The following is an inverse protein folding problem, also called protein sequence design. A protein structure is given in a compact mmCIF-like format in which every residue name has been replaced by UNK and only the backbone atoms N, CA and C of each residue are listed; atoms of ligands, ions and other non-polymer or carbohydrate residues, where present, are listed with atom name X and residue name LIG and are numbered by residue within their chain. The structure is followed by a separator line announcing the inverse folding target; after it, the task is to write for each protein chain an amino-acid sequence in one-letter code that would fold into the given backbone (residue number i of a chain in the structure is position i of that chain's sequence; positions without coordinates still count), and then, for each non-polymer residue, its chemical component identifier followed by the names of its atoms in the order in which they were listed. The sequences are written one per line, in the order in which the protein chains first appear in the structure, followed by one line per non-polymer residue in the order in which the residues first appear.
data_IF_734663406578
#
_entry.id   IF_734663406578
#
_cell.length_a   1.000
_cell.length_b   1.000
_cell.length_c   1.000
_cell.angle_alpha   90.00
_cell.angle_beta   90.00
_cell.angle_gamma   90.00
#
_symmetry.space_group_name_H-M   'P 1'
#
loop_
_entity.id
_entity.type
_entity.pdbx_description
1 polymer ?
#
# COMPACT_ATOMS: atom_id res chain seq x y z
N UNK A 1 -16.54 27.64 13.41
CA UNK A 1 -14.95 27.15 13.35
C UNK A 1 -14.16 25.94 12.29
N UNK A 2 -13.69 26.37 11.45
CA UNK A 2 -13.20 24.91 11.22
C UNK A 2 -12.82 23.66 11.29
N UNK A 3 -13.30 22.44 10.89
CA UNK A 3 -12.50 21.17 11.21
C UNK A 3 -11.04 21.64 11.10
N UNK A 4 -9.97 20.73 11.76
CA UNK A 4 -8.62 20.68 12.16
C UNK A 4 -8.49 19.40 11.36
N UNK A 5 -7.71 19.87 10.00
CA UNK A 5 -7.29 18.25 9.57
C UNK A 5 -6.27 16.93 10.48
N UNK A 6 -7.11 16.28 10.19
CA UNK A 6 -6.32 15.09 11.09
C UNK A 6 -5.27 14.88 11.15
N UNK A 7 -3.82 15.38 10.70
CA UNK A 7 -2.76 15.20 11.04
C UNK A 7 -2.10 16.46 11.89
N UNK A 8 -3.25 17.07 11.68
CA UNK A 8 -3.07 18.60 12.55
C UNK A 8 -3.50 17.96 14.48
N UNK A 9 -4.30 16.86 14.33
CA UNK A 9 -4.60 16.70 15.86
C UNK A 9 -3.65 15.31 16.33
N UNK A 10 -2.30 14.85 15.77
CA UNK A 10 -1.50 13.91 16.25
C UNK A 10 0.01 13.86 16.15
N UNK A 11 -0.29 15.01 16.86
CA UNK A 11 1.58 16.19 17.10
C UNK A 11 2.09 15.02 17.83
N UNK A 12 1.50 14.31 18.35
CA UNK A 12 2.39 13.81 20.01
C UNK A 12 2.68 12.03 19.29
N UNK A 13 2.09 11.84 17.89
CA UNK A 13 2.07 10.52 17.61
C UNK A 13 3.41 10.51 16.68
N UNK A 14 3.88 11.12 15.91
CA UNK A 14 4.83 11.01 15.19
C UNK A 14 6.25 10.20 15.73
N UNK A 15 5.91 9.65 16.85
CA UNK A 15 7.64 9.29 17.59
C UNK A 15 7.00 8.01 17.24
N UNK A 16 6.22 7.27 17.41
CA UNK A 16 5.92 6.05 16.78
C UNK A 16 4.17 5.58 15.65
N UNK A 17 5.09 5.03 15.00
CA UNK A 17 4.76 4.79 13.25
C UNK A 17 3.09 4.09 13.70
N UNK A 18 2.85 3.24 13.95
CA UNK A 18 1.73 2.21 14.19
C UNK A 18 0.69 3.21 15.08
N UNK A 19 0.91 3.34 16.51
CA UNK A 19 -0.14 3.94 17.28
C UNK A 19 -0.79 5.49 16.51
N UNK A 20 -0.19 5.96 15.92
CA UNK A 20 -0.59 6.98 15.04
C UNK A 20 -1.50 6.91 14.01
N UNK A 21 -1.86 5.88 13.12
CA UNK A 21 -2.50 5.51 12.11
C UNK A 21 -3.79 4.89 13.06
N UNK A 22 -3.46 3.93 13.98
CA UNK A 22 -4.57 3.55 14.95
C UNK A 22 -5.14 5.01 15.44
N UNK A 23 -4.37 5.68 16.20
CA UNK A 23 -5.51 6.31 16.30
C UNK A 23 -6.11 7.65 15.42
N UNK A 24 -5.44 7.74 13.82
CA UNK A 24 -6.15 8.55 12.89
C UNK A 24 -7.22 7.73 12.71
N UNK A 25 -7.24 6.26 12.58
CA UNK A 25 -8.78 5.29 12.16
C UNK A 25 -9.58 5.84 13.10
N UNK A 26 -9.30 6.13 14.78
CA UNK A 26 -10.43 6.15 15.42
C UNK A 26 -10.96 7.49 15.25
N UNK A 27 -10.11 8.23 14.72
CA UNK A 27 -10.70 9.84 15.17
C UNK A 27 -11.73 9.55 13.49
N UNK A 28 -10.96 9.36 12.67
CA UNK A 28 -12.05 8.80 11.08
C UNK A 28 -13.37 8.16 11.94
N UNK A 29 -13.65 7.34 12.49
CA UNK A 29 -14.49 6.61 13.27
C UNK A 29 -15.54 7.19 14.11
N UNK A 30 -15.13 8.11 14.37
CA UNK A 30 -15.98 9.69 14.95
C UNK A 30 -16.91 9.67 14.04
N UNK A 31 -16.95 9.67 12.81
CA UNK A 31 -17.28 10.21 11.86
C UNK A 31 -18.70 9.70 11.58
N UNK A 32 -20.65 9.92 11.63
CA UNK A 32 -21.31 9.16 11.23
C UNK A 32 -21.07 8.60 10.13
N UNK A 33 -20.53 9.36 8.71
CA UNK A 33 -20.66 8.58 7.85
C UNK A 33 -19.95 7.21 7.23
N UNK A 34 -18.77 7.73 8.08
CA UNK A 34 -17.70 6.76 8.30
C UNK A 34 -17.49 5.63 8.83
N UNK A 35 -18.44 5.80 10.08
CA UNK A 35 -18.96 4.74 11.00
C UNK A 35 -19.61 3.61 10.16
N UNK A 36 -21.07 4.22 10.12
CA UNK A 36 -21.81 4.02 9.36
C UNK A 36 -21.47 2.73 8.04
N UNK A 37 -20.84 3.48 7.16
CA UNK A 37 -20.04 2.59 5.99
C UNK A 37 -19.05 1.59 6.79
N UNK A 38 -18.16 1.34 7.56
CA UNK A 38 -17.54 0.19 8.53
C UNK A 38 -18.44 -0.93 9.00
N UNK A 39 -19.33 -0.08 9.69
CA UNK A 39 -20.40 -1.49 10.26
C UNK A 39 -21.23 -1.73 9.28
N UNK A 40 -21.89 -1.36 8.31
CA UNK A 40 -22.58 -1.85 6.90
C UNK A 40 -21.74 -2.88 6.43
N UNK A 41 -20.50 -2.50 6.11
CA UNK A 41 -19.78 -3.39 5.34
C UNK A 41 -18.64 -4.88 6.00
N UNK A 42 -18.78 -4.11 7.34
CA UNK A 42 -18.74 -5.70 8.46
C UNK A 42 -19.87 -6.48 8.51
N UNK A 43 -20.73 -5.57 8.66
CA UNK A 43 -22.52 -6.98 8.77
C UNK A 43 -22.37 -7.42 7.43
N UNK A 44 -22.25 -6.88 6.03
CA UNK A 44 -22.05 -7.75 4.88
C UNK A 44 -21.26 -8.66 4.37
N UNK A 45 -19.36 -8.56 5.19
CA UNK A 45 -18.44 -9.47 5.03
C UNK A 45 -18.82 -10.39 6.33
N UNK A 46 -19.31 -10.04 7.31
CA UNK A 46 -19.61 -11.53 8.63
C UNK A 46 -20.87 -11.95 8.65
N UNK A 47 -22.15 -11.03 8.41
CA UNK A 47 -23.07 -11.86 8.95
C UNK A 47 -24.03 -11.23 10.31
N UNK A 48 -23.18 -10.39 10.21
CA UNK A 48 -23.03 -9.89 12.26
C UNK A 48 -23.70 -8.85 11.90
N UNK A 49 -24.47 -8.16 12.31
CA UNK A 49 -25.57 -6.58 12.79
C UNK A 49 -24.43 -6.06 13.77
N UNK A 50 -24.52 -5.21 13.74
CA UNK A 50 -23.25 -4.57 14.35
C UNK A 50 -23.37 -2.50 14.42
N UNK A 51 -25.33 -2.48 14.23
CA UNK A 51 -25.98 -1.27 14.37
C UNK A 51 -26.23 -0.93 15.72
N UNK A 52 -26.22 -1.59 16.86
CA UNK A 52 -25.75 -0.98 17.90
C UNK A 52 -24.12 -0.70 18.46
N UNK A 53 -23.51 -0.87 17.98
CA UNK A 53 -21.68 -0.34 17.88
C UNK A 53 -22.37 1.38 17.74
N UNK A 54 -21.92 2.11 19.12
CA UNK A 54 -22.49 3.41 18.95
C UNK A 54 -20.95 4.36 19.50
N UNK A 55 -19.91 3.68 19.39
CA UNK A 55 -18.98 4.62 19.94
C UNK A 55 -17.10 4.01 19.58
N UNK A 56 -16.34 4.44 19.06
CA UNK A 56 -14.99 3.75 19.11
C UNK A 56 -13.73 3.89 19.86
N UNK A 57 -13.47 3.41 20.74
CA UNK A 57 -12.25 3.45 21.40
C UNK A 57 -10.66 2.94 21.03
N UNK A 58 -9.77 4.12 20.65
CA UNK A 58 -8.51 4.05 20.57
C UNK A 58 -8.07 3.04 21.93
N UNK A 59 -6.71 1.86 21.96
CA UNK A 59 -5.93 1.87 22.91
C UNK A 59 -6.18 1.81 24.31
N UNK A 60 -7.49 1.62 24.80
CA UNK A 60 -7.78 1.09 25.57
C UNK A 60 -7.43 0.11 26.50
N UNK A 61 -6.97 0.18 27.94
CA UNK A 61 -6.18 -0.97 28.47
C UNK A 61 -7.57 -1.57 29.19
N UNK A 62 -8.09 -2.71 29.39
CA UNK A 62 -9.05 -3.26 29.51
C UNK A 62 -8.97 -3.99 31.42
N UNK A 63 -9.13 -4.39 31.96
CA UNK A 63 -9.40 -5.17 33.43
C UNK A 63 -8.45 -6.54 33.38
N UNK A 64 -8.56 -6.82 32.17
CA UNK A 64 -7.46 -8.04 32.17
C UNK A 64 -6.15 -7.48 31.56
N UNK A 65 -5.63 -6.46 30.80
CA UNK A 65 -4.55 -5.89 30.94
C UNK A 65 -4.22 -6.04 29.59
N UNK A 66 -5.15 -6.53 28.70
CA UNK A 66 -5.14 -6.43 27.04
C UNK A 66 -5.54 -5.13 26.90
N UNK A 67 -5.11 -4.67 25.50
CA UNK A 67 -4.90 -3.58 24.47
C UNK A 67 -5.47 -4.06 23.66
N UNK A 68 -6.56 -3.81 22.81
CA UNK A 68 -6.45 -3.48 21.41
C UNK A 68 -6.99 -2.32 20.82
N UNK A 69 -5.99 -2.18 19.50
CA UNK A 69 -5.69 -1.48 18.99
C UNK A 69 -7.16 -0.03 18.82
N UNK A 70 -8.39 -0.71 18.46
CA UNK A 70 -9.50 0.05 18.14
C UNK A 70 -10.53 -1.08 19.03
N UNK A 71 -11.54 -0.58 19.59
CA UNK A 71 -12.80 -1.43 19.97
C UNK A 71 -13.83 -0.42 19.51
N UNK A 72 -15.05 -0.90 19.03
CA UNK A 72 -16.41 -0.80 18.83
C UNK A 72 -16.96 -1.31 19.88
N UNK A 73 -17.74 -0.10 20.70
CA UNK A 73 -18.71 -0.57 21.89
C UNK A 73 -20.10 0.09 21.75
N UNK A 74 -20.98 -0.79 22.21
CA UNK A 74 -22.30 0.38 22.26
C UNK A 74 -22.63 0.95 23.35
N UNK A 75 -24.03 1.16 23.70
CA UNK A 75 -24.08 2.19 24.58
C UNK A 75 -23.74 1.60 26.10
N UNK A 76 -23.62 0.45 26.59
CA UNK A 76 -23.07 -0.03 27.58
C UNK A 76 -21.84 -0.04 27.58
N UNK A 77 -20.87 0.10 26.90
CA UNK A 77 -19.51 -0.13 26.70
C UNK A 77 -18.74 -1.22 26.43
N UNK A 78 -19.73 -2.22 25.90
CA UNK A 78 -19.57 -3.82 25.65
C UNK A 78 -19.36 -3.64 24.59
N UNK A 79 -17.44 -4.94 24.18
CA UNK A 79 -16.87 -4.22 22.79
C UNK A 79 -17.34 -5.17 21.46
N UNK A 80 -18.42 -5.39 21.11
CA UNK A 80 -19.11 -5.81 19.85
C UNK A 80 -18.25 -5.62 18.39
N UNK A 81 -17.00 -4.81 18.54
CA UNK A 81 -15.98 -5.06 17.50
C UNK A 81 -14.80 -4.44 18.26
N UNK A 82 -13.48 -5.73 17.82
CA UNK A 82 -12.08 -5.43 18.15
C UNK A 82 -11.66 -5.42 16.76
N UNK A 83 -11.29 -4.76 16.97
CA UNK A 83 -9.66 -3.85 15.30
C UNK A 83 -8.55 -4.09 15.91
N UNK A 84 -7.85 -4.94 15.31
CA UNK A 84 -6.05 -5.08 15.86
C UNK A 84 -5.46 -4.86 14.47
N UNK A 85 -4.49 -4.05 14.71
CA UNK A 85 -3.99 -3.08 12.97
C UNK A 85 -2.70 -3.03 13.06
N UNK A 86 -2.12 -3.53 12.06
CA UNK A 86 -0.30 -4.01 12.31
C UNK A 86 0.26 -3.35 10.63
N UNK A 87 1.29 -2.98 10.92
CA UNK A 87 1.72 -2.85 9.64
C UNK A 87 2.93 -3.43 9.23
N UNK A 88 3.96 -3.91 10.29
CA UNK A 88 5.39 -4.15 10.43
C UNK A 88 5.39 -5.83 11.17
N UNK A 89 5.36 -5.55 12.74
CA UNK A 89 5.17 -6.97 13.01
C UNK A 89 3.93 -7.90 12.74
N UNK A 90 4.54 -9.19 12.08
CA UNK A 90 2.76 -10.37 12.55
C UNK A 90 2.35 -9.78 13.29
N UNK A 91 1.11 -10.85 13.40
CA UNK A 91 0.06 -11.03 14.72
C UNK A 91 0.50 -12.34 14.98
N UNK A 92 0.72 -12.74 15.85
CA UNK A 92 0.40 -14.12 16.69
C UNK A 92 -0.24 -14.66 16.78
N UNK A 93 -0.94 -16.20 16.66
CA UNK A 93 -2.22 -16.20 16.95
C UNK A 93 -2.29 -16.50 18.52
N UNK A 94 -1.37 -16.54 19.39
CA UNK A 94 -1.44 -16.20 20.91
C UNK A 94 -2.63 -15.15 21.12
N UNK A 95 -1.69 -13.84 20.39
CA UNK A 95 -2.46 -12.54 20.79
C UNK A 95 -3.86 -12.34 20.24
N UNK A 96 -4.31 -12.91 19.15
CA UNK A 96 -5.51 -13.42 18.36
C UNK A 96 -6.32 -13.78 19.54
N UNK A 97 -5.64 -15.26 19.90
CA UNK A 97 -7.04 -16.10 20.97
C UNK A 97 -6.95 -15.11 22.27
N UNK A 98 -5.99 -14.05 22.88
CA UNK A 98 -6.30 -13.10 23.30
C UNK A 98 -7.63 -12.32 23.68
N UNK A 99 -7.43 -11.86 22.61
CA UNK A 99 -8.20 -10.84 22.43
C UNK A 99 -9.80 -11.46 21.97
N UNK A 100 -9.62 -12.38 21.41
CA UNK A 100 -11.52 -13.52 21.41
C UNK A 100 -11.77 -13.66 22.59
N UNK A 101 -10.80 -14.32 23.72
CA UNK A 101 -10.86 -14.78 25.07
C UNK A 101 -11.71 -13.30 26.00
N UNK A 102 -11.10 -12.21 25.43
CA UNK A 102 -11.27 -11.10 26.33
C UNK A 102 -13.11 -10.57 25.81
N UNK A 103 -13.17 -10.78 24.70
CA UNK A 103 -14.40 -10.32 23.83
C UNK A 103 -15.56 -11.13 24.51
N UNK A 104 -14.99 -12.70 24.67
CA UNK A 104 -15.98 -13.38 25.01
C UNK A 104 -15.94 -13.35 26.44
N UNK A 105 -15.26 -13.15 27.35
CA UNK A 105 -15.39 -12.80 28.70
C UNK A 105 -16.02 -11.77 29.19
N UNK A 106 -16.17 -10.46 28.09
CA UNK A 106 -17.12 -9.22 28.41
C UNK A 106 -18.35 -9.66 27.94
N UNK A 107 -18.73 -10.61 26.59
CA UNK A 107 -20.01 -10.17 26.13
C UNK A 107 -20.87 -11.39 26.50
N UNK A 108 -20.43 -12.75 27.33
CA UNK A 108 -20.67 -13.84 27.50
C UNK A 108 -21.59 -14.57 26.73
N UNK A 109 -22.52 -14.92 26.34
CA UNK A 109 -23.43 -15.59 25.75
C UNK A 109 -23.66 -14.81 24.16
N UNK A 110 -23.45 -13.44 24.03
CA UNK A 110 -23.74 -12.29 22.93
C UNK A 110 -22.50 -12.01 22.45
N UNK A 111 -20.97 -13.29 23.02
CA UNK A 111 -19.72 -13.12 22.04
C UNK A 111 -19.60 -13.45 20.01
N UNK A 112 -20.68 -13.80 20.07
CA UNK A 112 -21.66 -14.56 18.63
C UNK A 112 -22.18 -13.59 17.70
N UNK A 113 -22.41 -12.50 18.44
CA UNK A 113 -23.11 -11.27 17.66
C UNK A 113 -21.59 -10.37 17.84
N UNK A 114 -20.11 -10.83 18.21
CA UNK A 114 -19.46 -9.62 17.57
C UNK A 114 -18.63 -9.88 16.44
N UNK A 115 -18.34 -9.05 16.16
CA UNK A 115 -16.74 -9.48 15.35
C UNK A 115 -15.43 -8.86 15.96
N UNK A 116 -14.24 -9.71 15.18
CA UNK A 116 -13.08 -9.36 15.70
C UNK A 116 -12.37 -8.61 14.17
N UNK A 117 -11.55 -7.53 13.78
CA UNK A 117 -11.21 -7.27 12.40
C UNK A 117 -9.80 -7.07 12.73
N UNK A 118 -8.77 -7.88 11.96
CA UNK A 118 -7.59 -7.47 11.63
C UNK A 118 -7.48 -6.96 10.45
N UNK A 119 -6.56 -5.55 10.70
CA UNK A 119 -6.08 -4.95 9.58
C UNK A 119 -4.68 -5.03 8.95
N UNK A 120 -4.56 -5.06 8.23
CA UNK A 120 -2.67 -5.49 7.81
C UNK A 120 -2.67 -4.75 6.32
N UNK A 121 -1.17 -4.77 6.05
CA UNK A 121 -1.39 -4.26 4.29
C UNK A 121 -1.80 -5.77 3.66
N UNK A 122 -2.45 -5.22 2.42
CA UNK A 122 -2.72 -6.34 1.59
C UNK A 122 -1.92 -7.59 1.42
N UNK A 123 -0.77 -7.52 0.93
CA UNK A 123 0.28 -8.67 0.74
C UNK A 123 0.63 -9.92 1.91
N UNK A 124 0.00 -9.43 3.19
CA UNK A 124 -0.43 -10.25 4.60
C UNK A 124 -1.69 -10.62 5.07
N UNK A 125 -2.66 -10.18 3.77
CA UNK A 125 -3.96 -10.22 4.09
C UNK A 125 -3.79 -12.39 4.48
N UNK A 126 -3.80 -12.50 3.63
CA UNK A 126 -4.06 -14.59 3.42
C UNK A 126 -2.95 -14.40 4.60
N UNK A 127 -2.03 -14.03 5.00
CA UNK A 127 -1.38 -14.59 6.51
C UNK A 127 -2.17 -14.37 7.59
N UNK A 128 -2.68 -13.18 7.78
CA UNK A 128 -3.48 -12.77 8.83
C UNK A 128 -4.87 -13.54 8.96
N UNK A 129 -5.28 -13.99 7.86
CA UNK A 129 -6.39 -14.45 7.63
C UNK A 129 -6.29 -16.11 8.52
N UNK A 130 -4.99 -16.72 8.18
CA UNK A 130 -4.91 -18.02 8.07
C UNK A 130 -4.32 -18.03 10.05
N UNK A 131 -4.16 -16.69 10.38
CA UNK A 131 -3.34 -16.44 12.01
C UNK A 131 -5.37 -16.54 12.49
N UNK A 132 -6.18 -15.89 12.42
CA UNK A 132 -7.34 -15.77 12.87
C UNK A 132 -8.10 -16.94 12.60
N UNK A 133 -8.25 -17.49 11.82
CA UNK A 133 -8.91 -18.56 11.52
C UNK A 133 -8.50 -19.85 12.53
N UNK A 134 -6.68 -20.10 12.65
CA UNK A 134 -6.35 -21.07 13.48
C UNK A 134 -6.56 -20.63 14.84
N UNK A 135 -6.96 -19.29 15.47
CA UNK A 135 -7.30 -18.92 16.81
C UNK A 135 -8.35 -18.78 16.93
N UNK A 136 -9.58 -18.72 16.24
CA UNK A 136 -10.88 -19.05 16.06
C UNK A 136 -11.15 -20.90 16.07
N UNK A 137 -10.08 -21.88 15.68
CA UNK A 137 -10.89 -22.76 15.79
C UNK A 137 -10.25 -23.21 17.32
N UNK A 138 -9.04 -22.89 17.64
CA UNK A 138 -8.96 -23.23 19.10
C UNK A 138 -9.76 -22.48 20.45
N UNK A 139 -10.50 -21.50 19.88
CA UNK A 139 -11.68 -20.99 20.98
C UNK A 139 -12.87 -21.88 20.69
N UNK A 140 -12.83 -21.98 19.64
CA UNK A 140 -14.24 -22.77 19.11
C UNK A 140 -14.04 -24.08 20.06
N UNK A 141 -13.15 -25.37 19.66
CA UNK A 141 -12.61 -26.00 20.55
C UNK A 141 -12.62 -25.87 22.33
N UNK A 142 -12.49 -24.46 22.71
CA UNK A 142 -12.16 -24.63 23.99
C UNK A 142 -13.56 -24.07 24.86
N UNK A 143 -14.53 -23.35 23.89
CA UNK A 143 -15.55 -21.89 24.69
C UNK A 143 -16.35 -21.84 24.03
N UNK A 144 -16.22 -23.01 22.63
CA UNK A 144 -17.52 -23.10 21.81
C UNK A 144 -17.90 -22.13 20.86
N UNK A 145 -18.32 -21.08 20.82
CA UNK A 145 -18.46 -20.11 19.80
C UNK A 145 -18.21 -19.04 19.80
N UNK A 146 -16.95 -19.03 19.03
CA UNK A 146 -16.37 -17.58 18.94
C UNK A 146 -16.96 -16.54 18.07
N UNK A 147 -16.48 -15.00 18.17
CA UNK A 147 -16.37 -14.05 17.17
C UNK A 147 -16.48 -14.25 16.06
N UNK A 148 -17.11 -13.54 14.89
CA UNK A 148 -17.16 -13.72 13.48
C UNK A 148 -15.48 -13.37 13.63
N UNK A 149 -14.91 -13.52 12.41
CA UNK A 149 -13.23 -12.96 12.40
C UNK A 149 -13.35 -12.44 10.82
N UNK A 150 -12.80 -11.51 10.64
CA UNK A 150 -12.66 -10.60 9.38
C UNK A 150 -10.99 -10.22 9.13
N UNK A 151 -10.50 -10.37 8.16
CA UNK A 151 -9.59 -9.76 8.01
C UNK A 151 -9.47 -8.30 6.65
N UNK A 152 -9.05 -7.23 6.62
CA UNK A 152 -9.11 -6.63 5.76
C UNK A 152 -7.66 -5.47 5.21
N UNK A 153 -7.62 -5.02 4.69
CA UNK A 153 -6.48 -4.42 4.15
C UNK A 153 -6.63 -2.74 4.44
N UNK A 154 -5.48 -2.20 4.85
CA UNK A 154 -5.80 -0.96 5.19
C UNK A 154 -6.10 -0.02 3.93
N UNK A 155 -6.10 -0.35 2.79
CA UNK A 155 -6.96 -0.33 1.55
C UNK A 155 -8.41 -0.36 1.51
N UNK A 156 -9.02 -1.60 1.92
CA UNK A 156 -9.99 -2.12 1.89
C UNK A 156 -10.98 -1.08 2.91
N UNK A 157 -10.70 -0.37 4.11
CA UNK A 157 -11.05 0.48 4.50
C UNK A 157 -11.08 1.36 4.33
N UNK A 158 -10.01 2.27 3.46
CA UNK A 158 -9.98 3.46 2.78
C UNK A 158 -10.89 3.33 1.62
N UNK A 159 -11.44 2.14 0.95
CA UNK A 159 -11.90 2.39 0.06
C UNK A 159 -13.50 2.26 0.06
N UNK A 160 -14.04 1.61 1.29
CA UNK A 160 -15.24 1.99 2.16
C UNK A 160 -15.31 3.35 2.36
N UNK A 161 -14.52 4.17 2.81
CA UNK A 161 -14.81 5.36 3.27
C UNK A 161 -15.09 6.60 2.64
N UNK A 162 -14.08 6.22 1.18
CA UNK A 162 -13.69 6.84 0.02
C UNK A 162 -15.25 6.85 -0.80
N UNK A 163 -16.35 5.54 -1.08
CA UNK A 163 -17.37 5.19 -1.30
C UNK A 163 -18.41 6.01 -0.75
N UNK A 164 -19.01 5.69 0.77
CA UNK A 164 -19.62 6.58 1.47
C UNK A 164 -19.66 7.87 1.41
N UNK A 165 -18.64 8.19 1.36
CA UNK A 165 -18.48 10.18 1.14
C UNK A 165 -18.52 10.61 -0.47
N UNK A 166 -18.48 9.57 -1.61
CA UNK A 166 -19.19 9.88 -2.70
C UNK A 166 -20.58 9.76 -2.79
N UNK A 167 -21.07 9.29 -2.10
CA UNK A 167 -22.44 8.84 -2.44
C UNK A 167 -23.16 9.78 -0.88
N UNK A 168 -22.62 10.43 -0.01
CA UNK A 168 -23.26 11.33 1.17
C UNK A 168 -23.77 12.61 0.13
N UNK A 169 -25.08 13.52 -0.19
CA UNK A 169 -24.69 14.61 -0.82
C UNK A 169 -24.47 15.73 0.15
N UNK A 170 -23.87 15.84 1.29
CA UNK A 170 -23.08 16.85 1.62
C UNK A 170 -21.94 16.95 2.25
N UNK A 171 -20.67 15.92 2.03
CA UNK A 171 -19.47 15.28 2.39
C UNK A 171 -18.83 16.68 2.48
N UNK A 172 -18.39 17.22 3.25
CA UNK A 172 -17.65 18.26 3.36
C UNK A 172 -16.19 17.57 2.94
N UNK A 173 -15.37 18.84 1.76
CA UNK A 173 -14.19 18.07 1.01
C UNK A 173 -13.67 18.08 2.07
N UNK A 174 -13.10 18.85 3.17
CA UNK A 174 -12.70 18.67 4.15
C UNK A 174 -12.18 17.10 4.86
N UNK A 175 -13.24 16.32 4.82
CA UNK A 175 -13.86 15.33 5.14
C UNK A 175 -12.59 13.72 4.31
N UNK A 176 -13.04 13.84 3.21
CA UNK A 176 -12.43 13.67 1.83
C UNK A 176 -10.99 13.76 2.52
N UNK A 177 -10.27 14.96 2.17
CA UNK A 177 -9.17 15.22 2.75
C UNK A 177 -8.32 14.60 3.87
N UNK A 178 -9.28 14.73 4.89
CA UNK A 178 -8.57 13.97 6.30
C UNK A 178 -8.60 11.97 5.58
N UNK A 179 -9.22 11.43 4.85
CA UNK A 179 -9.53 10.17 4.29
C UNK A 179 -8.25 10.08 3.79
N UNK A 180 -7.84 11.08 2.41
CA UNK A 180 -6.73 11.25 1.60
C UNK A 180 -5.12 11.07 2.22
N UNK A 181 -5.17 11.89 3.67
CA UNK A 181 -4.26 12.08 4.18
C UNK A 181 -4.21 10.83 5.74
N UNK A 182 -4.86 9.90 5.60
CA UNK A 182 -4.98 8.68 6.21
C UNK A 182 -4.19 7.23 5.35
N UNK A 183 -4.50 7.47 4.08
CA UNK A 183 -3.99 6.73 3.02
C UNK A 183 -3.23 7.05 2.79
N UNK A 184 -2.72 8.31 2.47
CA UNK A 184 -0.92 8.21 2.76
C UNK A 184 -0.40 8.69 4.06
N UNK A 185 -0.82 8.28 5.12
CA UNK A 185 -0.47 7.93 6.14
C UNK A 185 0.05 6.22 6.21
N UNK A 186 -1.02 5.26 5.80
CA UNK A 186 -0.86 4.14 5.92
C UNK A 186 -0.03 3.49 4.77
N UNK A 187 0.17 4.52 3.35
CA UNK A 187 0.85 4.15 2.62
C UNK A 187 2.59 4.22 3.21
N UNK A 188 3.21 5.24 3.56
CA UNK A 188 4.27 5.51 4.30
C UNK A 188 4.67 4.41 5.31
N UNK A 189 3.76 3.83 6.13
CA UNK A 189 3.99 3.32 7.25
C UNK A 189 4.29 1.59 6.84
N UNK A 190 3.01 1.45 5.54
CA UNK A 190 3.21 -0.18 5.24
C UNK A 190 4.14 -0.25 4.49
N UNK A 191 4.92 0.69 3.99
CA UNK A 191 6.05 0.59 2.48
C UNK A 191 4.88 0.54 1.68
N UNK A 192 4.59 1.33 1.65
CA UNK A 192 3.92 1.34 -0.12
C UNK A 192 3.63 -0.51 -0.91
N UNK A 193 1.85 -0.32 -0.65
CA UNK A 193 1.84 -2.00 -1.09
C UNK A 193 0.98 -1.83 -2.48
N UNK A 194 1.38 -2.19 -3.65
CA UNK A 194 0.99 -1.63 -4.76
C UNK A 194 0.03 -2.81 -4.89
N UNK A 195 -1.28 -2.84 -5.12
CA UNK A 195 -2.12 -3.76 -5.62
C UNK A 195 -1.58 -4.61 -6.81
N UNK A 196 -2.12 -6.10 -7.10
CA UNK A 196 -1.72 -6.43 -8.42
C UNK A 196 -2.37 -6.10 -9.52
N UNK A 197 -1.46 -6.03 -10.60
CA UNK A 197 -1.50 -5.47 -12.19
C UNK A 197 -2.75 -6.21 -12.77
N UNK A 198 -3.43 -7.60 -12.44
CA UNK A 198 -4.31 -8.50 -12.47
C UNK A 198 -5.63 -7.52 -13.15
N UNK A 199 -5.82 -7.84 -14.32
CA UNK A 199 -7.20 -6.93 -15.22
C UNK A 199 -7.00 -5.74 -16.06
N UNK A 200 -5.71 -5.18 -16.50
CA UNK A 200 -5.34 -4.62 -17.32
C UNK A 200 -5.23 -4.92 -18.47
N UNK A 201 -6.35 -5.11 -19.43
CA UNK A 201 -6.19 -5.09 -20.56
C UNK A 201 -6.17 -4.28 -21.75
N UNK A 202 -6.40 -2.86 -21.12
CA UNK A 202 -6.71 -1.87 -22.32
C UNK A 202 -5.55 -1.09 -21.66
N UNK A 203 -5.34 0.12 -23.09
CA UNK A 203 -4.14 0.65 -23.39
C UNK A 203 -4.29 1.93 -22.36
N UNK A 204 -5.87 2.25 -21.98
CA UNK A 204 -5.60 3.70 -21.27
C UNK A 204 -5.90 3.80 -19.77
N UNK A 205 -6.27 2.06 -19.74
CA UNK A 205 -6.41 2.01 -17.47
C UNK A 205 -5.27 2.57 -17.16
N UNK A 206 -4.00 2.19 -17.68
CA UNK A 206 -2.49 3.35 -16.72
C UNK A 206 -3.12 4.34 -16.01
N UNK A 207 -4.23 5.18 -16.79
CA UNK A 207 -3.93 6.29 -15.86
C UNK A 207 -4.24 6.48 -14.15
N UNK A 208 -5.83 5.42 -14.23
CA UNK A 208 -5.97 5.28 -13.08
C UNK A 208 -4.78 4.46 -12.03
N UNK A 209 -3.53 3.81 -12.19
CA UNK A 209 -2.48 3.65 -11.84
C UNK A 209 -1.64 4.37 -11.48
N UNK A 210 -2.01 5.48 -11.85
CA UNK A 210 -0.25 6.73 -11.83
C UNK A 210 0.70 6.79 -10.87
N UNK A 211 -0.04 6.95 -9.56
CA UNK A 211 0.25 7.18 -8.39
C UNK A 211 1.39 5.62 -8.27
N UNK A 212 0.59 4.62 -8.25
CA UNK A 212 1.33 3.07 -8.16
C UNK A 212 2.27 3.02 -9.13
N UNK A 213 2.48 3.21 -10.06
CA UNK A 213 3.54 3.11 -11.25
C UNK A 213 4.64 4.34 -11.00
N UNK A 214 4.44 5.58 -10.33
CA UNK A 214 4.98 6.81 -9.50
C UNK A 214 5.60 5.94 -8.62
N UNK A 215 5.12 5.11 -7.72
CA UNK A 215 5.75 4.76 -6.43
C UNK A 215 6.67 3.18 -7.06
N UNK A 216 6.53 2.34 -8.35
CA UNK A 216 7.29 1.57 -8.19
C UNK A 216 8.32 2.37 -8.93
N UNK A 217 8.69 3.24 -9.74
CA UNK A 217 9.53 3.53 -10.11
C UNK A 217 10.45 4.46 -9.20
N UNK A 218 9.48 5.10 -8.07
CA UNK A 218 10.72 5.72 -6.63
C UNK A 218 11.31 4.48 -5.88
N UNK A 219 10.36 3.55 -5.67
CA UNK A 219 11.44 2.11 -5.37
C UNK A 219 12.34 1.77 -6.02
N UNK A 220 12.30 0.94 -7.08
CA UNK A 220 13.07 0.66 -8.29
C UNK A 220 14.36 1.43 -7.93
N UNK A 221 14.21 2.72 -8.61
CA UNK A 221 15.65 3.89 -8.50
C UNK A 221 16.19 3.77 -7.42
N UNK A 222 15.60 3.66 -6.15
CA UNK A 222 16.59 3.69 -4.67
C UNK A 222 17.03 2.58 -4.47
N UNK A 223 16.69 1.24 -5.03
CA UNK A 223 17.85 0.33 -4.90
C UNK A 223 18.21 0.06 -5.58
N UNK A 224 18.33 0.58 -7.18
CA UNK A 224 19.35 0.60 -8.35
C UNK A 224 20.51 1.61 -8.00
N UNK A 225 20.11 2.52 -6.95
CA UNK A 225 21.04 3.39 -6.64
C UNK A 225 22.05 3.07 -5.73
N UNK A 226 23.96 3.05 -5.89
CA UNK A 226 24.50 2.16 -4.76
C UNK A 226 24.44 3.24 -3.40
N UNK A 227 24.30 2.12 -2.60
CA UNK A 227 24.52 2.50 -0.82
C UNK A 227 25.50 3.83 -0.88
N UNK A 228 25.04 5.15 -0.14
CA UNK A 228 25.77 5.57 0.10
C UNK A 228 26.09 7.21 -1.30
N UNK A 229 25.62 7.01 -2.47
CA UNK A 229 25.51 7.72 -3.63
C UNK A 229 23.88 8.60 -3.39
N UNK A 230 24.48 9.78 -3.44
CA UNK A 230 23.32 10.98 -3.68
C UNK A 230 22.24 10.35 -4.86
N UNK A 231 20.80 10.10 -4.01
CA UNK A 231 20.02 9.78 -4.91
C UNK A 231 19.27 11.09 -5.61
N UNK A 232 19.20 11.54 -7.40
CA UNK A 232 18.81 11.84 -7.90
C UNK A 232 17.13 12.31 -7.33
N UNK A 233 17.12 13.95 -7.89
CA UNK A 233 15.46 14.19 -7.95
C UNK A 233 14.92 13.65 -8.91
N UNK A 234 13.49 13.45 -8.89
CA UNK A 234 12.59 13.11 -9.57
C UNK A 234 12.24 14.32 -10.23
N UNK A 235 11.87 14.27 -11.43
CA UNK A 235 11.98 15.13 -12.70
C UNK A 235 10.93 15.07 -13.42
N UNK A 236 10.26 15.65 -14.28
CA UNK A 236 9.44 15.36 -15.48
C UNK A 236 9.71 15.68 -16.37
N UNK A 237 9.66 14.91 -17.95
CA UNK A 237 10.16 15.84 -18.97
C UNK A 237 9.37 15.25 -20.22
N UNK A 238 8.16 16.52 -20.77
CA UNK A 238 7.00 16.07 -21.42
C UNK A 238 5.82 14.81 -20.85
N UNK A 239 5.91 13.75 -21.87
CA UNK A 239 4.67 12.64 -21.73
C UNK A 239 6.25 11.69 -20.65
N UNK A 240 7.37 12.01 -20.09
CA UNK A 240 7.85 11.25 -19.17
C UNK A 240 8.39 11.61 -18.16
N UNK A 241 7.05 10.52 -17.45
CA UNK A 241 6.83 11.04 -15.56
C UNK A 241 7.49 10.61 -14.89
N UNK A 242 7.76 11.26 -13.47
CA UNK A 242 8.35 10.99 -12.45
C UNK A 242 9.65 10.15 -12.09
N UNK A 243 10.25 10.77 -14.00
CA UNK A 243 11.67 10.17 -13.79
C UNK A 243 12.97 10.17 -12.84
N UNK A 244 13.46 9.65 -12.50
CA UNK A 244 15.00 9.55 -12.02
C UNK A 244 16.18 8.94 -12.56
N UNK A 245 17.01 9.70 -12.53
CA UNK A 245 18.68 8.81 -12.84
C UNK A 245 19.15 8.15 -12.23
N UNK A 246 20.27 7.14 -12.09
CA UNK A 246 20.91 6.30 -11.93
C UNK A 246 21.87 5.71 -12.03
N UNK A 247 23.41 5.42 -12.15
CA UNK A 247 24.32 5.26 -12.67
C UNK A 247 24.28 4.03 -13.65
N UNK A 248 24.34 3.85 -14.80
CA UNK A 248 24.61 2.79 -15.86
C UNK A 248 25.39 1.86 -15.88
N UNK A 249 26.39 2.36 -14.92
CA UNK A 249 27.49 1.69 -15.11
C UNK A 249 28.42 0.75 -15.85
N UNK A 250 27.78 1.28 -17.43
CA UNK A 250 29.28 0.95 -18.54
C UNK A 250 30.32 2.70 -18.10
N UNK A 251 31.40 1.68 -17.92
CA UNK A 251 32.84 2.53 -17.69
C UNK A 251 33.28 3.06 -19.02
N UNK A 252 33.63 4.27 -19.34
CA UNK A 252 33.70 5.37 -20.73
C UNK A 252 34.79 5.79 -20.24
N UNK A 253 35.89 5.46 -19.77
CA UNK A 253 36.81 6.59 -18.85
C UNK A 253 36.32 7.35 -17.75
N UNK A 254 37.60 7.75 -17.11
CA UNK A 254 37.53 8.94 -16.31
C UNK A 254 36.48 10.15 -16.12
N UNK A 255 35.59 10.34 -15.01
CA UNK A 255 34.94 11.31 -14.99
C UNK A 255 33.56 11.42 -16.35
N UNK A 256 33.53 10.53 -17.19
CA UNK A 256 32.38 10.26 -18.14
C UNK A 256 31.28 9.11 -17.97
N UNK A 257 31.03 9.10 -16.55
CA UNK A 257 30.07 8.26 -15.84
C UNK A 257 28.42 7.94 -16.64
N UNK A 258 28.62 6.78 -16.94
CA UNK A 258 26.88 6.76 -18.27
C UNK A 258 25.51 6.79 -17.01
N UNK A 259 24.74 7.32 -17.02
CA UNK A 259 23.33 7.52 -16.63
C UNK A 259 22.24 6.79 -17.28
N UNK A 260 21.32 6.22 -16.79
CA UNK A 260 20.07 5.78 -17.31
C UNK A 260 19.21 6.56 -16.21
N UNK A 261 17.54 6.80 -17.15
CA UNK A 261 16.33 7.15 -15.82
C UNK A 261 15.47 6.02 -16.10
N UNK A 262 14.58 5.55 -14.81
CA UNK A 262 13.33 5.13 -15.02
C UNK A 262 12.09 5.75 -14.91
N UNK A 263 10.93 6.36 -15.81
CA UNK A 263 10.07 6.72 -15.24
C UNK A 263 8.62 6.16 -16.44
N UNK A 264 8.03 6.90 -16.28
CA UNK A 264 6.34 6.56 -16.64
C UNK A 264 6.27 7.33 -17.81
N UNK A 265 5.85 6.57 -18.75
CA UNK A 265 5.85 7.21 -20.41
C UNK A 265 4.40 7.05 -20.66
N UNK A 266 3.93 8.28 -20.51
CA UNK A 266 2.43 8.95 -21.19
C UNK A 266 1.96 8.58 -22.61
N UNK A 267 2.42 8.70 -23.64
CA UNK A 267 2.83 8.28 -24.61
C UNK A 267 2.52 6.54 -25.50
N UNK A 268 3.67 6.19 -24.85
CA UNK A 268 4.14 4.36 -25.04
C UNK A 268 3.14 3.65 -24.36
N UNK A 269 2.31 4.18 -22.87
CA UNK A 269 1.24 3.67 -22.11
C UNK A 269 -0.04 4.08 -22.91
N UNK A 270 -0.40 4.95 -23.94
CA UNK A 270 -0.85 5.11 -24.46
C UNK A 270 -1.73 4.24 -25.67
N UNK A 271 -0.18 4.23 -26.04
CA UNK A 271 -0.34 2.80 -27.50
C UNK A 271 -0.10 1.82 -26.81
N UNK A 272 -0.39 1.65 -25.82
CA UNK A 272 -0.65 0.09 -25.19
C UNK A 272 1.15 -0.54 -25.20
N UNK A 273 2.24 -0.06 -25.33
CA UNK A 273 3.38 -0.63 -24.93
C UNK A 273 3.71 -0.67 -23.70
N UNK A 274 2.70 -0.37 -22.40
CA UNK A 274 3.27 -0.48 -21.25
C UNK A 274 3.68 0.97 -20.58
N UNK A 275 3.81 1.33 -19.39
CA UNK A 275 3.94 2.22 -18.66
C UNK A 275 5.35 2.53 -18.20
N UNK A 276 6.25 1.55 -18.40
CA UNK A 276 7.08 1.79 -17.32
C UNK A 276 8.23 1.91 -18.50
N UNK A 277 9.63 2.80 -18.26
CA UNK A 277 10.36 2.44 -19.49
C UNK A 277 11.84 3.30 -18.54
N UNK A 278 12.72 2.68 -19.03
CA UNK A 278 14.27 2.83 -19.13
C UNK A 278 14.65 4.24 -19.97
N UNK A 279 15.52 4.87 -19.77
CA UNK A 279 15.97 6.29 -21.12
C UNK A 279 17.58 5.74 -20.81
N UNK A 280 18.33 5.68 -21.97
CA UNK A 280 19.82 6.47 -21.58
C UNK A 280 19.23 8.11 -22.82
N UNK A 281 19.12 8.56 -22.01
CA UNK A 281 19.84 10.06 -23.17
C UNK A 281 20.82 10.12 -23.90
N UNK A 282 20.86 10.83 -25.15
CA UNK A 282 22.28 10.88 -25.85
C UNK A 282 22.93 11.81 -25.45
N UNK A 283 23.10 12.73 -24.36
CA UNK A 283 23.85 13.18 -23.63
C UNK A 283 24.58 12.48 -22.63
N UNK A 284 24.51 11.63 -22.48
CA UNK A 284 25.15 10.21 -21.50
C UNK A 284 26.11 9.49 -22.20
N UNK A 285 27.43 9.63 -20.60
CA UNK A 285 28.22 9.65 -21.78
C UNK A 285 28.72 7.56 -21.90
N UNK A 286 29.22 7.51 -22.99
CA UNK A 286 29.16 6.03 -23.77
C UNK A 286 27.84 6.28 -24.38
N UNK A 287 26.78 7.08 -24.92
CA UNK A 287 25.64 6.57 -25.64
C UNK A 287 25.75 5.55 -26.64
N UNK A 288 26.82 6.08 -27.64
CA UNK A 288 27.21 5.09 -29.04
C UNK A 288 27.37 3.65 -28.77
N UNK A 289 28.31 3.87 -27.55
CA UNK A 289 28.30 2.18 -27.48
C UNK A 289 27.36 1.54 -26.40
N UNK A 290 27.01 2.45 -25.62
CA UNK A 290 25.19 1.41 -24.84
C UNK A 290 24.68 1.25 -26.13
N UNK A 291 24.39 1.98 -26.82
CA UNK A 291 23.35 1.97 -28.24
C UNK A 291 23.70 0.96 -28.74
N UNK A 292 25.12 0.26 -29.09
CA UNK A 292 25.75 -0.92 -30.26
C UNK A 292 25.49 -2.25 -29.31
N UNK A 293 25.65 -2.04 -28.04
CA UNK A 293 25.71 -3.30 -27.02
C UNK A 293 23.96 -3.52 -27.12
N UNK A 294 23.45 -3.08 -27.10
CA UNK A 294 21.97 -3.03 -27.10
C UNK A 294 21.33 -3.33 -28.07
N UNK A 295 22.01 -3.03 -29.32
CA UNK A 295 21.54 -3.26 -30.93
C UNK A 295 21.86 -4.88 -31.11
N UNK A 296 22.88 -5.24 -30.25
CA UNK A 296 23.11 -6.79 -30.62
C UNK A 296 22.97 -7.94 -29.57
N UNK A 297 21.88 -7.22 -28.39
CA UNK A 297 21.49 -8.59 -27.51
C UNK A 297 20.42 -8.36 -27.73
N UNK A 298 19.90 -9.18 -26.96
CA UNK A 298 18.11 -9.60 -26.74
C UNK A 298 17.27 -8.75 -26.85
N UNK A 299 17.81 -7.71 -26.11
CA UNK A 299 16.67 -6.59 -26.13
C UNK A 299 17.49 -5.72 -27.77
N UNK A 300 17.48 -5.81 -28.56
CA UNK A 300 17.63 -4.84 -29.68
C UNK A 300 15.82 -5.36 -30.79
N UNK A 301 14.96 -6.03 -30.35
CA UNK A 301 13.70 -5.99 -30.93
C UNK A 301 12.36 -5.29 -30.04
N UNK A 302 12.99 -4.42 -28.85
CA UNK A 302 12.20 -4.15 -27.79
C UNK A 302 13.25 -2.46 -27.65
N UNK A 303 13.86 -1.68 -28.15
CA UNK A 303 14.05 -0.27 -28.63
C UNK A 303 13.76 0.42 -29.12
N UNK A 304 13.13 1.46 -29.04
CA UNK A 304 12.77 2.51 -29.04
C UNK A 304 13.66 3.92 -29.03
N UNK A 305 13.70 4.52 -30.40
CA UNK A 305 14.76 5.35 -30.37
C UNK A 305 14.55 6.78 -31.36
N UNK A 306 14.75 7.82 -30.58
CA UNK A 306 13.95 9.22 -30.95
C UNK A 306 15.09 9.88 -31.15
N UNK A 307 15.11 11.18 -31.44
CA UNK A 307 16.20 11.98 -31.94
C UNK A 307 16.69 12.93 -30.37
N UNK A 308 16.14 12.07 -29.59
CA UNK A 308 16.97 12.59 -27.93
C UNK A 308 17.35 11.79 -27.30
N UNK A 309 17.05 10.37 -27.06
CA UNK A 309 17.12 8.85 -26.63
C UNK A 309 16.95 7.54 -27.33
N UNK A 310 17.34 7.00 -26.09
CA UNK A 310 17.17 5.29 -26.38
C UNK A 310 16.20 4.82 -25.57
N UNK A 311 15.13 4.01 -25.86
CA UNK A 311 14.19 3.75 -24.61
C UNK A 311 13.80 2.34 -24.56
N UNK A 312 13.91 1.73 -23.37
CA UNK A 312 13.61 0.39 -23.41
C UNK A 312 12.55 -0.04 -22.49
N UNK A 313 11.31 -0.80 -23.03
CA UNK A 313 10.46 -0.84 -21.92
C UNK A 313 10.83 -1.85 -20.68
N UNK A 314 10.25 -1.18 -19.41
CA UNK A 314 10.43 -2.39 -18.18
C UNK A 314 9.19 -2.75 -18.10
N UNK A 315 8.91 -4.55 -18.79
CA UNK A 315 7.81 -5.15 -18.35
C UNK A 315 7.04 -4.90 -17.38
N UNK A 316 5.69 -4.50 -16.67
CA UNK A 316 4.95 -4.29 -16.03
C UNK A 316 4.36 -5.86 -15.73
N UNK A 317 4.68 -7.05 -15.00
CA UNK A 317 4.40 -8.64 -14.88
C UNK A 317 3.12 -8.49 -13.73
N UNK A 318 1.59 -8.50 -14.87
CA UNK A 318 1.05 -8.38 -13.80
C UNK A 318 -0.03 -9.59 -12.84
N UNK A 319 0.90 -10.49 -13.07
CA UNK A 319 0.69 -11.57 -11.97
C UNK A 319 1.45 -11.30 -10.70
N UNK A 320 2.64 -10.25 -10.94
CA UNK A 320 3.22 -9.54 -9.77
C UNK A 320 2.50 -8.74 -8.54
N UNK A 321 3.06 -8.89 -7.23
CA UNK A 321 2.27 -7.61 -6.86
C UNK A 321 3.30 -6.80 -6.05
N UNK A 322 3.23 -5.50 -5.62
CA UNK A 322 4.16 -5.16 -4.17
C UNK A 322 5.82 -4.97 -4.31
N UNK A 323 6.57 -6.33 -3.75
CA UNK A 323 8.04 -5.43 -3.51
C UNK A 323 8.21 -6.82 -4.79
N UNK A 324 7.96 -7.73 -4.95
CA UNK A 324 7.87 -9.11 -6.17
C UNK A 324 7.95 -8.37 -7.79
N UNK A 325 7.00 -7.11 -8.00
CA UNK A 325 6.69 -6.22 -8.78
C UNK A 325 8.11 -5.49 -8.88
N UNK A 326 8.45 -4.97 -7.92
CA UNK A 326 9.62 -3.77 -7.89
C UNK A 326 11.06 -4.91 -7.52
N UNK A 327 11.33 -5.89 -7.33
CA UNK A 327 11.73 -6.71 -7.36
C UNK A 327 12.38 -7.10 -9.06
N UNK A 328 11.58 -7.29 -9.76
CA UNK A 328 11.17 -7.95 -11.06
C UNK A 328 11.86 -6.37 -12.08
N UNK A 329 11.18 -5.33 -11.80
CA UNK A 329 11.41 -4.23 -12.35
C UNK A 329 12.89 -4.01 -12.60
N UNK A 330 13.62 -3.72 -11.25
CA UNK A 330 15.07 -3.52 -11.06
C UNK A 330 15.57 -5.15 -11.57
N UNK A 331 15.42 -6.44 -11.44
CA UNK A 331 16.03 -7.35 -12.12
C UNK A 331 16.42 -6.79 -13.45
N UNK A 332 15.10 -6.65 -14.52
CA UNK A 332 15.07 -6.16 -15.80
C UNK A 332 16.26 -4.84 -15.95
N UNK A 333 15.98 -3.78 -15.13
CA UNK A 333 17.02 -3.01 -15.22
C UNK A 333 18.38 -3.00 -15.10
N UNK A 334 18.62 -4.19 -13.73
CA UNK A 334 20.02 -4.65 -13.66
C UNK A 334 20.27 -5.66 -14.90
N UNK A 335 19.22 -6.49 -15.61
CA UNK A 335 20.03 -7.17 -16.68
C UNK A 335 20.72 -6.19 -17.71
N UNK A 336 19.78 -5.25 -17.76
CA UNK A 336 20.82 -4.22 -18.70
C UNK A 336 22.45 -3.41 -17.88
N UNK A 337 22.08 -2.78 -16.67
CA UNK A 337 23.39 -2.92 -16.42
C UNK A 337 24.81 -3.71 -16.86
N UNK A 338 24.16 -4.87 -16.51
CA UNK A 338 25.15 -6.61 -16.21
C UNK A 338 25.70 -6.73 -18.12
N UNK A 339 24.63 -6.64 -18.53
CA UNK A 339 24.85 -6.60 -20.17
C UNK A 339 26.32 -5.15 -20.63
N UNK A 340 25.88 -4.17 -19.96
CA UNK A 340 26.72 -3.14 -20.34
C UNK A 340 28.11 -3.18 -19.27
N UNK A 341 28.16 -3.71 -18.29
CA UNK A 341 29.60 -4.12 -17.73
C UNK A 341 30.34 -4.90 -18.37
N UNK A 342 29.46 -5.82 -19.18
CA UNK A 342 30.86 -7.35 -19.85
C UNK A 342 31.51 -6.43 -20.84
N UNK A 343 32.58 -7.10 -21.03
CA UNK A 343 33.96 -5.77 -21.64
C UNK A 343 33.29 -5.75 -23.44
#
# INVERSE_FOLDING_TARGET
MGRKPILARLPEYFTTTEPAATRCMAILLEEPALREATLSWLTEETGVELNHVVNFGAERVNAAGTRPDIEGLDSEGLPFLMVEAKFGAGLTQKQVENYLRDQIGRLGELATEAVMLLVVPSPRKAAAEMTLEAARQVISEELGSPPQGHTASWNDVVTVWRQALKEAPNTADSLLADVLQFKALCNVLGGKVLDPFSGLQKTTEWRGRLEDYLSIVDAATKRLTPKGARLSGVTNQGAFLGMRYFPAEYDNGPGKGSAAAIGVHEDFADAGQGPIWMRFNRKTGGFNEILRRLRSSEFRNQLVEDDRALWLPLGVNASLADIDLINDIVRQAEAVRDLLRQP
#
